data_IF_951442004773
#
_entry.id   IF_951442004773
#
_cell.length_a   1.000
_cell.length_b   1.000
_cell.length_c   1.000
_cell.angle_alpha   90.00
_cell.angle_beta   90.00
_cell.angle_gamma   90.00
#
_symmetry.space_group_name_H-M   'P 1'
#
loop_
_entity.id
_entity.type
_entity.pdbx_description
1 polymer ?
#
# COMPACT_ATOMS: atom_id res chain seq x y z
N UNK A 1 -9.69 -9.13 14.82
CA UNK A 1 -9.51 -7.62 14.45
C UNK A 1 -10.32 -6.62 15.64
N UNK A 2 -11.37 -6.82 15.29
CA UNK A 2 -11.99 -5.96 16.44
C UNK A 2 -11.30 -5.29 17.72
N UNK A 3 -11.04 -6.69 18.68
CA UNK A 3 -10.01 -6.16 19.77
C UNK A 3 -8.85 -5.11 19.42
N UNK A 4 -8.07 -5.17 18.79
CA UNK A 4 -6.69 -4.50 18.73
C UNK A 4 -7.68 -2.71 17.90
N UNK A 5 -8.36 -2.75 16.98
CA UNK A 5 -9.14 -1.21 16.88
C UNK A 5 -9.31 -0.47 18.28
N UNK A 6 -9.74 -1.36 19.17
CA UNK A 6 -10.44 -0.70 20.26
C UNK A 6 -9.67 -0.35 20.94
N UNK A 7 -8.43 -0.78 21.06
CA UNK A 7 -7.15 -0.85 22.25
C UNK A 7 -6.40 0.46 22.04
N UNK A 8 -6.56 1.01 20.91
CA UNK A 8 -5.84 2.36 20.79
C UNK A 8 -4.16 1.86 20.45
N UNK A 9 -4.07 1.01 20.41
CA UNK A 9 -2.24 0.22 20.28
C UNK A 9 -1.29 0.94 19.07
N UNK A 10 -2.38 0.75 18.17
CA UNK A 10 -1.78 1.63 16.96
C UNK A 10 -2.64 2.57 16.74
N UNK A 11 -1.66 4.06 16.49
CA UNK A 11 -2.59 5.10 15.93
C UNK A 11 -2.95 4.93 14.47
N UNK A 12 -3.87 5.37 14.31
CA UNK A 12 -4.98 4.73 12.97
C UNK A 12 -4.65 5.26 11.67
N UNK A 13 -3.91 6.63 11.85
CA UNK A 13 -3.30 7.16 10.99
C UNK A 13 -2.05 6.33 10.10
N UNK A 14 -1.34 5.37 11.36
CA UNK A 14 -0.61 4.62 10.78
C UNK A 14 -0.53 3.33 9.77
N UNK A 15 -2.44 2.77 10.81
CA UNK A 15 -2.82 1.75 10.06
C UNK A 15 -3.41 2.00 8.84
N UNK A 16 -4.21 3.02 8.24
CA UNK A 16 -4.79 3.31 7.25
C UNK A 16 -3.84 4.11 6.01
N UNK A 17 -2.35 4.00 6.23
CA UNK A 17 -1.46 4.56 6.19
C UNK A 17 -0.16 3.48 5.44
N UNK A 18 -0.40 2.41 6.31
CA UNK A 18 0.03 1.09 5.91
C UNK A 18 -0.99 0.15 4.88
N UNK A 19 -2.26 -0.08 5.40
CA UNK A 19 -3.51 -0.70 4.40
C UNK A 19 -3.05 0.28 2.73
N UNK A 20 -3.21 1.46 2.75
CA UNK A 20 -3.04 1.95 1.24
C UNK A 20 -1.88 1.81 0.77
N UNK A 21 -0.75 1.39 1.66
CA UNK A 21 0.38 1.01 0.46
C UNK A 21 0.32 -0.45 -0.04
N UNK A 22 0.21 -1.38 1.19
CA UNK A 22 -0.41 -3.04 0.22
C UNK A 22 -1.39 -2.47 -0.55
N UNK A 23 -2.25 -1.76 -0.77
CA UNK A 23 -3.45 -1.89 -1.98
C UNK A 23 -2.86 -1.18 -3.16
N UNK A 24 -2.08 -0.36 -3.31
CA UNK A 24 -0.98 0.65 -3.80
C UNK A 24 -0.14 -0.73 -4.49
N UNK A 25 0.54 -1.35 -3.89
CA UNK A 25 1.48 -3.00 -4.32
C UNK A 25 0.66 -3.23 -4.72
N UNK A 26 -0.52 -4.28 -4.48
CA UNK A 26 -1.55 -5.33 -5.42
C UNK A 26 -1.96 -4.64 -6.44
N UNK A 27 -2.27 -3.45 -6.78
CA UNK A 27 -2.70 -2.93 -7.85
C UNK A 27 -1.46 -3.17 -8.57
N UNK A 28 -0.48 -2.42 -8.58
CA UNK A 28 0.97 -2.25 -8.89
C UNK A 28 1.33 -3.62 -9.72
N UNK A 29 1.09 -4.74 -8.95
CA UNK A 29 1.47 -5.86 -9.10
C UNK A 29 0.81 -6.68 -10.53
N UNK A 30 -0.79 -6.86 -9.76
CA UNK A 30 -1.59 -7.06 -10.72
C UNK A 30 -1.60 -6.69 -12.27
N UNK A 31 -1.58 -5.32 -12.36
CA UNK A 31 -1.71 -4.31 -13.48
C UNK A 31 -0.30 -4.61 -14.49
N UNK A 32 0.86 -4.99 -14.04
CA UNK A 32 2.14 -5.74 -14.85
C UNK A 32 2.05 -6.97 -14.75
N UNK A 33 0.94 -8.18 -14.04
CA UNK A 33 1.21 -9.43 -14.28
C UNK A 33 -0.28 -9.32 -15.30
N UNK A 34 -1.15 -8.46 -16.14
CA UNK A 34 -1.75 -8.28 -17.00
C UNK A 34 -1.24 -7.74 -18.06
N UNK A 35 -0.10 -6.75 -18.37
CA UNK A 35 0.15 -6.17 -19.43
C UNK A 35 1.95 -7.46 -20.24
N UNK A 36 1.86 -8.70 -19.31
CA UNK A 36 2.69 -9.63 -19.61
C UNK A 36 4.18 -9.20 -19.23
N UNK A 37 4.52 -8.11 -18.34
CA UNK A 37 5.61 -7.12 -18.16
C UNK A 37 6.65 -8.00 -17.54
N UNK A 38 7.96 -8.12 -17.96
CA UNK A 38 8.92 -8.61 -16.96
C UNK A 38 9.03 -8.07 -15.81
N UNK A 39 8.69 -8.49 -14.42
CA UNK A 39 8.50 -7.96 -13.13
C UNK A 39 9.40 -6.58 -13.03
N UNK A 40 8.76 -5.55 -12.93
CA UNK A 40 9.87 -4.56 -12.50
C UNK A 40 10.36 -4.52 -11.19
N UNK A 41 12.05 -4.88 -10.60
CA UNK A 41 12.60 -4.74 -9.67
C UNK A 41 11.72 -3.70 -8.99
N UNK A 42 11.33 -4.26 -7.59
CA UNK A 42 10.94 -3.58 -6.23
C UNK A 42 11.82 -2.73 -5.99
N UNK A 43 11.75 -1.63 -5.68
CA UNK A 43 12.80 -0.59 -5.68
C UNK A 43 13.16 -0.47 -3.97
N UNK A 44 15.06 -0.74 -4.15
CA UNK A 44 15.22 -1.00 -2.17
C UNK A 44 14.50 -0.03 -1.32
N UNK A 45 13.91 1.10 -1.56
CA UNK A 45 13.26 1.97 -0.92
C UNK A 45 12.26 1.07 -0.19
N UNK A 46 11.39 0.33 -1.24
CA UNK A 46 9.96 0.12 -0.91
C UNK A 46 10.41 -1.66 0.29
N UNK A 47 11.57 -2.11 0.14
CA UNK A 47 12.24 -3.59 0.86
C UNK A 47 12.33 -2.49 2.27
N UNK A 48 13.04 -1.59 2.19
CA UNK A 48 13.36 -1.25 3.41
C UNK A 48 12.15 -0.41 4.17
N UNK A 49 10.89 -0.22 3.65
CA UNK A 49 10.01 0.22 4.04
C UNK A 49 8.79 -0.49 4.52
N UNK A 50 9.01 -1.67 4.32
CA UNK A 50 8.25 -2.84 4.43
C UNK A 50 9.05 -3.72 5.93
N UNK A 51 10.35 -3.82 5.40
CA UNK A 51 10.91 -3.97 7.13
C UNK A 51 11.03 -3.34 8.43
N UNK A 52 11.13 -1.88 8.04
CA UNK A 52 10.71 -0.92 9.26
C UNK A 52 9.53 -0.89 10.11
N UNK A 53 8.29 -1.39 8.75
CA UNK A 53 6.66 -1.39 9.39
C UNK A 53 7.04 -2.53 10.03
N UNK A 54 7.35 -3.55 9.60
CA UNK A 54 7.13 -5.26 10.32
C UNK A 54 8.09 -4.92 11.80
N UNK A 55 8.90 -4.32 12.35
CA UNK A 55 9.34 -3.94 13.76
C UNK A 55 8.04 -3.10 14.13
N UNK A 56 7.81 -1.79 13.59
CA UNK A 56 6.90 -0.90 14.16
C UNK A 56 5.91 -1.59 14.66
N UNK A 57 4.61 -2.22 14.25
CA UNK A 57 3.77 -3.33 14.21
C UNK A 57 3.73 -3.81 16.13
N UNK A 58 4.65 -5.11 15.92
CA UNK A 58 4.99 -5.49 17.27
C UNK A 58 5.53 -4.42 17.97
N UNK A 59 6.39 -3.10 17.87
CA UNK A 59 6.83 -2.42 19.36
C UNK A 59 5.90 -1.65 19.44
N UNK A 60 4.48 -0.87 18.35
CA UNK A 60 3.25 -0.60 18.99
C UNK A 60 2.25 -1.45 20.36
N UNK A 61 2.04 -2.59 19.50
CA UNK A 61 1.51 -3.82 20.66
C UNK A 61 2.37 -3.32 22.04
N UNK A 62 3.39 -3.72 21.76
CA UNK A 62 4.70 -3.85 22.87
C UNK A 62 4.44 -2.78 23.68
N UNK A 63 4.42 -1.11 23.13
CA UNK A 63 4.00 -0.21 23.81
C UNK A 63 3.02 0.37 24.80
N UNK A 64 1.57 -0.80 23.80
CA UNK A 64 0.48 -1.12 25.03
C UNK A 64 0.23 -2.12 25.85
N UNK A 65 1.23 -2.71 26.34
CA UNK A 65 1.20 -3.72 27.10
C UNK A 65 1.68 -2.86 28.42
N UNK A 66 0.98 -3.82 29.50
CA UNK A 66 1.63 -3.51 31.04
C UNK A 66 2.86 -3.91 31.67
N UNK A 67 4.12 -3.78 30.30
CA UNK A 67 5.11 -4.17 30.24
C UNK A 67 6.08 -2.86 31.16
N UNK A 68 7.23 -3.03 31.91
CA UNK A 68 7.66 -2.11 32.30
C UNK A 68 8.63 -0.75 30.97
N UNK A 69 8.84 -1.13 30.16
CA UNK A 69 9.58 -1.01 29.21
C UNK A 69 8.63 -0.79 28.07
N UNK A 70 7.02 -0.29 28.28
CA UNK A 70 5.77 -0.29 27.70
C UNK A 70 6.36 1.54 26.75
N UNK A 71 6.96 2.11 27.47
CA UNK A 71 7.08 3.84 26.50
C UNK A 71 8.15 3.91 25.88
N UNK A 72 9.42 3.09 26.50
CA UNK A 72 10.27 2.41 25.16
C UNK A 72 9.98 1.71 23.63
N UNK A 73 9.18 1.54 24.08
CA UNK A 73 8.41 0.35 22.58
C UNK A 73 7.41 1.33 21.99
N UNK A 74 6.84 2.09 22.63
CA UNK A 74 6.26 3.32 21.89
C UNK A 74 6.88 4.03 21.12
N UNK A 75 8.17 4.40 21.61
CA UNK A 75 9.03 5.48 20.86
C UNK A 75 9.48 4.64 19.92
N UNK A 76 10.13 3.43 20.15
CA UNK A 76 11.08 2.77 18.69
C UNK A 76 10.06 2.29 18.05
N UNK A 77 8.37 2.10 18.06
CA UNK A 77 7.11 1.94 17.60
C UNK A 77 7.57 2.98 16.22
N UNK A 78 7.50 3.89 16.39
CA UNK A 78 7.74 5.44 15.91
C UNK A 78 8.52 5.61 15.30
N UNK A 79 10.05 5.35 15.74
CA UNK A 79 11.38 5.16 15.13
C UNK A 79 11.23 4.45 13.69
N UNK A 80 10.85 3.30 14.24
CA UNK A 80 10.46 2.38 13.04
C UNK A 80 9.48 3.06 12.04
N UNK A 81 7.83 3.35 12.40
CA UNK A 81 7.34 3.45 11.33
C UNK A 81 7.38 4.67 10.83
N UNK A 82 7.84 5.95 11.18
CA UNK A 82 7.91 6.80 10.30
C UNK A 82 9.06 6.85 9.34
N UNK A 83 9.86 6.18 9.46
CA UNK A 83 11.00 5.60 8.10
C UNK A 83 10.34 4.95 7.41
N UNK A 84 9.64 4.08 7.99
CA UNK A 84 9.52 2.74 6.98
C UNK A 84 7.98 3.49 6.06
N UNK A 85 6.91 4.17 6.66
CA UNK A 85 6.09 4.67 5.60
C UNK A 85 6.78 6.00 4.82
N UNK A 86 7.87 6.59 5.39
CA UNK A 86 8.06 8.13 4.12
C UNK A 86 8.88 7.24 2.81
N UNK A 87 9.42 5.96 3.59
CA UNK A 87 10.46 5.24 2.00
C UNK A 87 9.57 4.39 1.57
N UNK A 88 8.01 3.66 2.00
CA UNK A 88 7.23 2.99 1.18
C UNK A 88 6.59 4.61 0.36
N UNK A 89 6.08 4.95 0.79
CA UNK A 89 5.38 6.22 -0.06
C UNK A 89 6.17 6.91 -1.17
N UNK A 90 7.65 6.89 -0.31
CA UNK A 90 8.78 7.73 -1.80
C UNK A 90 8.73 6.20 -3.35
N UNK A 91 8.97 4.96 -2.77
CA UNK A 91 8.50 4.02 -3.31
C UNK A 91 7.08 4.34 -4.68
N UNK A 92 6.28 4.62 -3.30
CA UNK A 92 4.63 4.23 -4.51
C UNK A 92 4.78 5.40 -5.28
N UNK A 93 5.28 6.87 -4.89
CA UNK A 93 5.16 7.96 -5.84
C UNK A 93 5.58 7.76 -7.44
N UNK A 94 6.61 6.72 -7.11
CA UNK A 94 7.37 6.33 -8.29
C UNK A 94 5.78 5.62 -9.41
N UNK A 95 5.30 4.86 -8.97
CA UNK A 95 4.11 4.15 -9.49
C UNK A 95 2.75 5.43 -9.99
N UNK A 96 3.25 6.28 -9.55
CA UNK A 96 1.93 7.76 -10.23
C UNK A 96 1.96 7.74 -11.97
N UNK A 97 2.83 7.78 -12.61
CA UNK A 97 2.41 7.75 -13.35
C UNK A 97 2.28 6.70 -14.60
N UNK A 98 2.47 5.59 -13.85
CA UNK A 98 2.13 4.28 -14.54
C UNK A 98 0.37 3.73 -14.09
N UNK A 99 0.18 4.17 -13.12
CA UNK A 99 -1.06 4.07 -12.75
C UNK A 99 -2.24 4.78 -13.62
N UNK A 100 -1.53 6.14 -14.07
CA UNK A 100 -2.24 6.95 -14.97
C UNK A 100 -2.34 6.96 -16.01
N UNK A 101 -1.28 6.19 -16.52
CA UNK A 101 -1.06 5.79 -17.73
C UNK A 101 -2.56 4.36 -18.03
N UNK A 102 -2.20 3.24 -17.22
CA UNK A 102 -3.32 2.44 -17.05
C UNK A 102 -4.76 2.81 -17.02
N UNK A 103 -5.10 3.63 -16.10
CA UNK A 103 -6.38 4.51 -15.77
C UNK A 103 -6.84 4.86 -17.30
N UNK A 104 -6.08 5.46 -18.47
CA UNK A 104 -6.37 6.18 -19.45
C UNK A 104 -6.54 4.92 -20.41
N UNK A 105 -5.61 4.02 -20.42
CA UNK A 105 -5.76 2.81 -21.48
C UNK A 105 -7.13 2.05 -21.13
N UNK A 106 -7.36 1.73 -19.78
CA UNK A 106 -8.81 1.34 -19.31
C UNK A 106 -10.22 2.58 -20.03
N UNK A 107 -10.22 3.20 -19.49
CA UNK A 107 -11.15 4.12 -20.16
C UNK A 107 -11.28 4.18 -21.61
N UNK A 108 -9.84 3.99 -22.38
CA UNK A 108 -10.01 3.73 -24.12
C UNK A 108 -10.45 2.59 -24.28
N UNK A 109 -10.31 1.89 -23.63
CA UNK A 109 -10.77 0.30 -24.21
C UNK A 109 -12.10 0.09 -23.60
N UNK A 110 -12.80 0.93 -22.35
CA UNK A 110 -14.55 0.55 -22.21
C UNK A 110 -15.08 1.54 -23.46
N UNK A 111 -14.35 2.93 -23.72
CA UNK A 111 -15.24 3.40 -24.86
C UNK A 111 -15.56 3.09 -25.75
N UNK A 112 -14.47 1.80 -26.75
CA UNK A 112 -14.43 1.45 -27.72
C UNK A 112 -15.57 -0.01 -27.40
N UNK A 113 -15.31 -1.01 -26.60
CA UNK A 113 -16.13 -1.80 -26.13
C UNK A 113 -17.76 -1.19 -26.54
N UNK A 114 -18.34 -0.11 -26.08
CA UNK A 114 -19.37 0.60 -25.84
C UNK A 114 -19.41 0.60 -27.04
N UNK A 115 -18.81 1.19 -28.20
CA UNK A 115 -19.20 1.57 -30.03
C UNK A 115 -19.27 0.09 -30.55
N UNK A 116 -18.55 -1.20 -29.98
CA UNK A 116 -18.89 -2.28 -30.37
C UNK A 116 -19.98 -3.01 -30.19
N UNK A 117 -20.87 -2.96 -28.99
CA UNK A 117 -21.63 -3.67 -28.80
C UNK A 117 -23.05 -2.90 -29.36
N UNK A 118 -22.99 -1.29 -29.69
CA UNK A 118 -24.00 -0.82 -30.54
C UNK A 118 -24.04 -0.97 -31.91
N UNK A 119 -23.02 -1.19 -32.25
CA UNK A 119 -23.03 -1.63 -33.81
C UNK A 119 -23.85 -3.45 -34.24
N UNK A 120 -23.03 -4.30 -33.50
CA UNK A 120 -23.88 -5.61 -33.39
C UNK A 120 -25.32 -5.83 -33.20
N UNK A 121 -25.89 -4.99 -32.22
CA UNK A 121 -27.06 -4.29 -31.97
C UNK A 121 -28.37 -3.96 -33.31
N UNK A 122 -27.70 -3.33 -34.49
CA UNK A 122 -28.60 -2.69 -35.19
C UNK A 122 -28.77 -4.02 -36.71
N UNK A 123 -30.03 -4.69 -36.31
CA UNK A 123 -30.49 -5.24 -37.53
C UNK A 123 -30.63 -4.68 -38.95
#
# INVERSE_FOLDING_TARGET
MTSILIDGSVPVWVAVLTVAREALVAVTALTLASMGARRIDVTFAGKAGTFGLMFAYPLFLAGHSTLSWADTAEVLAYVCAIPGLAFSYWSAAGYVPLARRALREGRAGKAGGAGKAGEVARP
#
